data_IF_109339103134
#
_entry.id   IF_109339103134
#
_cell.length_a   1.000
_cell.length_b   1.000
_cell.length_c   1.000
_cell.angle_alpha   90.00
_cell.angle_beta   90.00
_cell.angle_gamma   90.00
#
_symmetry.space_group_name_H-M   'P 1'
#
loop_
_entity.id
_entity.type
_entity.pdbx_description
1 polymer ?
#
# COMPACT_ATOMS: atom_id res chain seq x y z
N UNK A 1 15.21 26.46 -9.89
CA UNK A 1 14.38 25.26 -10.28
C UNK A 1 14.54 23.79 -10.03
N UNK A 2 15.90 23.76 -10.45
CA UNK A 2 16.36 21.88 -10.68
C UNK A 2 16.73 21.64 -9.17
N UNK A 3 17.03 22.10 -8.44
CA UNK A 3 16.99 21.64 -7.00
C UNK A 3 15.57 21.39 -6.06
N UNK A 4 14.61 22.01 -6.82
CA UNK A 4 13.26 21.98 -5.96
C UNK A 4 12.77 20.88 -6.16
N UNK A 5 12.93 19.98 -7.98
CA UNK A 5 12.37 19.09 -8.63
C UNK A 5 12.99 18.40 -8.59
N UNK A 6 14.29 18.02 -7.77
CA UNK A 6 15.01 17.22 -7.52
C UNK A 6 14.46 16.67 -6.17
N UNK A 7 14.15 17.69 -5.20
CA UNK A 7 13.66 17.11 -4.02
C UNK A 7 12.08 16.54 -3.76
N UNK A 8 11.13 17.11 -4.78
CA UNK A 8 10.43 16.46 -4.53
C UNK A 8 10.30 14.67 -5.28
N UNK A 9 11.00 14.55 -6.52
CA UNK A 9 10.83 13.49 -6.49
C UNK A 9 11.73 12.30 -5.32
N UNK A 10 12.62 12.72 -4.93
CA UNK A 10 13.32 11.92 -3.95
C UNK A 10 12.42 11.61 -2.71
N UNK A 11 11.05 12.96 -2.36
CA UNK A 11 10.01 13.19 -1.40
C UNK A 11 9.31 11.12 -1.20
N UNK A 12 8.56 11.63 -3.38
CA UNK A 12 8.20 10.63 -3.54
C UNK A 12 8.71 9.25 -3.45
N UNK A 13 9.90 9.30 -3.72
CA UNK A 13 10.86 7.23 -3.83
C UNK A 13 10.85 6.65 -2.39
N UNK A 14 11.39 8.33 -1.59
CA UNK A 14 10.98 7.77 -0.14
C UNK A 14 9.37 7.49 0.23
N UNK A 15 8.79 8.13 -0.05
CA UNK A 15 7.60 7.42 0.37
C UNK A 15 6.80 6.47 -0.46
N UNK A 16 7.45 5.55 -1.62
CA UNK A 16 7.11 4.99 -2.45
C UNK A 16 7.70 3.76 -1.66
N UNK A 17 9.41 3.66 -1.68
CA UNK A 17 9.76 2.61 -0.71
C UNK A 17 9.24 2.45 0.78
N UNK A 18 8.64 3.38 1.36
CA UNK A 18 7.91 3.01 2.73
C UNK A 18 6.90 2.46 2.77
N UNK A 19 5.76 2.94 1.39
CA UNK A 19 4.41 2.31 1.00
C UNK A 19 4.75 0.74 0.87
N UNK A 20 5.98 0.15 0.04
CA UNK A 20 6.08 -0.85 -0.13
C UNK A 20 6.92 -1.66 0.92
N UNK A 21 7.51 -1.11 1.73
CA UNK A 21 8.29 -2.02 3.07
C UNK A 21 6.78 -2.40 3.93
N UNK A 22 5.89 -1.60 4.34
CA UNK A 22 4.87 -1.70 4.66
C UNK A 22 3.65 -2.49 4.16
N UNK A 23 3.61 -2.62 2.74
CA UNK A 23 3.21 -3.51 2.38
C UNK A 23 3.54 -5.24 2.40
N UNK A 24 4.51 -5.22 2.51
CA UNK A 24 5.45 -6.51 2.36
C UNK A 24 5.47 -6.86 3.50
N UNK A 25 5.54 -6.31 4.74
CA UNK A 25 5.18 -6.37 6.03
C UNK A 25 4.17 -6.99 6.31
N UNK A 26 3.03 -6.27 5.97
CA UNK A 26 1.34 -6.68 6.39
C UNK A 26 0.94 -8.03 5.61
N UNK A 27 1.80 -8.33 4.38
CA UNK A 27 1.28 -9.49 3.28
C UNK A 27 2.35 -10.21 4.32
N UNK A 28 3.31 -10.19 4.73
CA UNK A 28 4.04 -11.59 5.65
C UNK A 28 3.45 -11.81 6.88
N UNK A 29 2.86 -10.75 7.73
CA UNK A 29 2.20 -10.56 8.75
C UNK A 29 0.61 -11.75 8.78
N UNK A 30 -0.08 -11.03 7.29
CA UNK A 30 -0.85 -11.42 7.26
C UNK A 30 -1.27 -13.02 6.75
N UNK A 31 0.23 -13.38 6.07
CA UNK A 31 0.26 -15.00 5.77
C UNK A 31 0.69 -15.60 7.10
N UNK A 32 1.49 -15.25 7.82
CA UNK A 32 1.50 -16.21 9.54
C UNK A 32 0.12 -16.14 9.89
N UNK A 33 -0.98 -15.29 9.85
CA UNK A 33 -1.93 -15.91 10.15
C UNK A 33 -2.81 -16.52 9.93
N UNK A 34 -2.83 -16.55 8.10
CA UNK A 34 -2.98 -17.41 7.89
C UNK A 34 -2.62 -19.30 7.45
N UNK A 35 -1.76 -18.93 8.13
CA UNK A 35 -0.71 -20.17 8.05
C UNK A 35 -0.49 -21.29 7.20
N UNK A 36 0.44 -19.94 6.18
CA UNK A 36 1.11 -20.29 5.01
C UNK A 36 2.63 -21.92 5.31
N UNK A 37 2.49 -22.56 4.68
CA UNK A 37 3.40 -23.64 4.84
C UNK A 37 5.27 -23.13 5.12
N UNK A 38 4.83 -22.18 3.76
CA UNK A 38 6.44 -21.55 3.45
C UNK A 38 6.39 -20.08 3.08
N UNK A 39 6.43 -18.95 4.02
CA UNK A 39 7.23 -17.58 3.86
C UNK A 39 8.51 -16.91 4.00
N UNK A 40 8.44 -16.54 3.18
CA UNK A 40 9.73 -16.01 2.99
C UNK A 40 9.24 -14.37 2.42
N UNK A 41 9.98 -13.18 3.84
CA UNK A 41 9.50 -12.10 3.37
C UNK A 41 10.27 -11.47 2.00
N UNK A 42 10.71 -12.16 1.27
CA UNK A 42 10.96 -11.86 -0.21
C UNK A 42 10.60 -11.97 -0.94
N UNK A 43 9.29 -13.34 -0.48
CA UNK A 43 8.46 -13.49 -1.79
C UNK A 43 7.31 -12.19 -1.46
N UNK A 44 7.15 -11.90 -0.21
CA UNK A 44 5.96 -11.24 -0.35
C UNK A 44 6.45 -9.71 -0.43
N UNK A 45 7.84 -9.19 -0.61
CA UNK A 45 8.26 -8.00 -1.37
C UNK A 45 7.76 -8.17 -2.93
N UNK A 46 8.30 -9.41 -3.69
CA UNK A 46 8.02 -9.24 -4.48
C UNK A 46 6.17 -9.00 -4.93
N UNK A 47 5.63 -9.62 -4.31
CA UNK A 47 4.26 -9.76 -4.19
C UNK A 47 3.70 -8.40 -4.52
N UNK A 48 4.27 -7.56 -2.96
CA UNK A 48 3.62 -6.20 -3.15
C UNK A 48 4.07 -5.58 -4.20
N UNK A 49 5.22 -5.57 -4.26
CA UNK A 49 5.83 -4.69 -5.67
C UNK A 49 5.21 -4.68 -6.91
N UNK A 50 4.79 -6.30 -7.16
CA UNK A 50 3.94 -6.60 -8.78
C UNK A 50 2.40 -5.72 -8.26
N UNK A 51 1.45 -6.34 -7.04
CA UNK A 51 0.75 -5.82 -6.74
C UNK A 51 0.35 -3.92 -7.14
N UNK A 52 1.65 -3.73 -6.53
CA UNK A 52 1.95 -1.88 -6.35
C UNK A 52 2.15 -1.01 -7.88
N UNK A 53 2.56 -1.60 -8.49
CA UNK A 53 3.04 -1.90 -10.15
C UNK A 53 1.90 -1.71 -10.96
N UNK A 54 0.95 -2.97 -10.67
CA UNK A 54 -0.22 -3.00 -11.11
C UNK A 54 -1.30 -2.11 -10.91
N UNK A 55 -1.81 -1.35 -9.56
CA UNK A 55 -2.30 -0.19 -8.98
C UNK A 55 -1.54 1.00 -10.10
N UNK A 56 -0.72 0.97 -10.11
CA UNK A 56 -0.18 2.53 -11.13
C UNK A 56 -0.23 2.15 -12.37
N UNK A 57 -0.07 1.09 -12.50
CA UNK A 57 -0.48 0.60 -14.42
C UNK A 57 -2.22 0.89 -14.41
N UNK A 58 -3.16 0.38 -13.58
CA UNK A 58 -4.07 0.23 -13.78
C UNK A 58 -4.76 1.76 -13.70
N UNK A 59 -4.55 2.21 -12.33
CA UNK A 59 -4.37 4.05 -12.48
C UNK A 59 -4.16 4.91 -14.06
N UNK A 60 -3.18 4.31 -14.43
CA UNK A 60 -3.04 4.99 -15.94
C UNK A 60 -4.01 4.71 -16.71
N UNK A 61 -4.36 3.55 -16.60
CA UNK A 61 -5.32 3.12 -17.78
C UNK A 61 -6.78 3.76 -17.63
N UNK A 62 -7.36 3.84 -15.90
CA UNK A 62 -8.57 3.86 -15.58
C UNK A 62 -8.91 5.65 -16.10
N UNK A 63 -7.25 6.36 -15.82
CA UNK A 63 -7.18 7.78 -15.97
C UNK A 63 -7.92 8.25 -17.81
N UNK A 64 -6.99 6.81 -18.56
CA UNK A 64 -7.41 6.89 -19.96
C UNK A 64 -8.69 7.09 -20.70
N UNK A 65 -9.92 5.80 -20.43
CA UNK A 65 -10.28 5.18 -20.56
C UNK A 65 -11.67 6.05 -20.01
N UNK A 66 -11.86 6.44 -18.56
CA UNK A 66 -12.90 7.09 -17.82
C UNK A 66 -12.05 7.96 -17.26
N UNK A 67 -11.98 9.55 -18.03
CA UNK A 67 -11.42 10.46 -17.27
C UNK A 67 -12.06 11.26 -16.10
N UNK A 68 -13.42 10.94 -16.13
CA UNK A 68 -14.46 12.13 -15.47
C UNK A 68 -14.66 10.78 -14.58
N UNK A 69 -13.96 9.54 -13.91
CA UNK A 69 -13.81 8.98 -12.72
C UNK A 69 -13.13 9.25 -11.55
N UNK A 70 -13.63 10.08 -11.16
CA UNK A 70 -13.15 11.37 -9.97
C UNK A 70 -13.74 10.55 -8.62
N UNK A 71 -12.89 10.68 -8.22
CA UNK A 71 -13.65 10.95 -6.20
C UNK A 71 -13.02 9.38 -5.55
N UNK A 72 -14.12 9.03 -4.20
CA UNK A 72 -14.20 8.03 -3.88
C UNK A 72 -14.00 6.91 -4.87
N UNK A 73 -14.58 6.53 -5.69
CA UNK A 73 -15.19 5.30 -6.72
C UNK A 73 -14.10 5.15 -7.32
N UNK A 74 -13.19 5.65 -7.66
CA UNK A 74 -11.89 5.49 -8.46
C UNK A 74 -10.93 4.84 -7.35
N UNK A 75 -10.82 5.24 -6.43
CA UNK A 75 -10.30 4.81 -5.42
C UNK A 75 -10.43 3.26 -4.84
N UNK A 76 -12.24 3.10 -4.83
CA UNK A 76 -12.23 2.08 -4.20
C UNK A 76 -11.88 1.07 -5.49
N UNK A 77 -12.10 1.23 -6.44
CA UNK A 77 -11.51 0.20 -8.07
C UNK A 77 -10.00 -0.03 -7.54
N UNK A 78 -9.53 1.01 -7.48
CA UNK A 78 -7.84 0.73 -7.60
C UNK A 78 -7.70 -0.17 -6.65
N UNK A 79 -8.20 -0.12 -5.64
CA UNK A 79 -7.95 -1.15 -4.00
C UNK A 79 -8.92 -2.55 -4.25
N UNK A 80 -9.44 -2.62 -5.26
CA UNK A 80 -9.98 -4.12 -5.72
C UNK A 80 -9.01 -4.37 -6.44
N UNK A 81 -8.89 -3.95 -7.56
CA UNK A 81 -7.87 -4.22 -8.68
C UNK A 81 -6.16 -4.98 -7.69
N UNK A 82 -5.79 -3.84 -6.83
CA UNK A 82 -5.00 -4.19 -6.08
C UNK A 82 -4.78 -5.79 -5.51
N UNK A 83 -6.19 -5.59 -4.82
CA UNK A 83 -6.37 -6.80 -3.81
C UNK A 83 -6.49 -8.27 -4.82
N UNK A 84 -7.21 -7.72 -6.12
CA UNK A 84 -7.01 -9.18 -7.02
C UNK A 84 -5.79 -9.35 -7.11
N UNK A 85 -5.24 -8.56 -7.90
CA UNK A 85 -4.01 -8.74 -8.55
C UNK A 85 -2.81 -9.18 -7.17
N UNK A 86 -2.77 -8.84 -6.00
CA UNK A 86 -2.11 -9.29 -4.89
C UNK A 86 -2.40 -10.51 -4.57
N UNK A 87 -4.00 -11.22 -5.03
CA UNK A 87 -4.57 -12.76 -4.30
C UNK A 87 -3.94 -13.37 -5.38
N UNK A 88 -3.83 -13.17 -6.80
CA UNK A 88 -3.06 -14.18 -8.08
C UNK A 88 -2.00 -14.31 -8.09
N UNK A 89 -1.67 -13.23 -7.19
CA UNK A 89 0.41 -13.21 -7.31
C UNK A 89 0.96 -14.08 -6.12
N UNK A 90 0.00 -14.02 -4.56
CA UNK A 90 0.34 -14.14 -4.17
C UNK A 90 -0.03 -16.35 -4.16
N UNK A 91 -0.66 -16.93 -4.54
CA UNK A 91 -1.60 -17.56 -5.09
C UNK A 91 -0.33 -18.61 -5.91
N UNK A 92 0.17 -17.65 -7.04
CA UNK A 92 1.33 -17.85 -7.98
C UNK A 92 2.69 -18.13 -7.35
N UNK A 93 2.97 -17.37 -6.81
CA UNK A 93 4.74 -17.32 -5.95
C UNK A 93 4.73 -18.13 -4.37
N UNK A 94 3.38 -18.52 -3.24
CA UNK A 94 3.48 -19.66 -2.67
C UNK A 94 2.87 -20.70 -2.84
N UNK A 95 2.08 -21.08 -3.91
CA UNK A 95 1.83 -22.08 -4.56
C UNK A 95 0.07 -22.80 -3.58
N UNK A 96 -0.04 -21.65 -3.03
CA UNK A 96 -0.93 -22.17 -1.63
C UNK A 96 -2.24 -21.99 -1.87
N UNK A 97 -3.83 -22.51 -1.68
CA UNK A 97 -4.61 -22.51 -2.06
C UNK A 97 -5.47 -21.06 -2.56
N UNK A 98 -6.38 -21.14 -3.73
CA UNK A 98 -7.45 -19.66 -3.48
C UNK A 98 -7.75 -19.19 -2.42
N UNK A 99 -8.53 -19.77 -1.54
CA UNK A 99 -9.46 -19.55 -0.71
C UNK A 99 -8.04 -19.30 0.57
N UNK A 100 -6.83 -19.71 1.09
CA UNK A 100 -6.03 -19.24 1.57
C UNK A 100 -5.36 -17.79 1.22
N UNK A 101 -5.09 -17.89 0.12
CA UNK A 101 -4.37 -16.67 -0.65
C UNK A 101 -5.33 -15.33 -0.85
N UNK A 102 -6.60 -15.79 -0.84
CA UNK A 102 -7.69 -14.66 -0.26
C UNK A 102 -7.63 -13.99 0.98
N UNK A 103 -7.92 -14.91 1.85
CA UNK A 103 -7.71 -15.06 3.42
C UNK A 103 -6.17 -14.01 4.11
N UNK A 104 -5.42 -14.64 3.28
CA UNK A 104 -3.95 -13.92 3.25
C UNK A 104 -4.38 -12.21 3.13
N UNK A 105 -4.35 -11.93 1.73
CA UNK A 105 -4.85 -11.00 1.31
C UNK A 105 -5.31 -9.76 1.83
N UNK A 106 -6.77 -10.58 2.65
CA UNK A 106 -7.95 -9.84 3.71
C UNK A 106 -7.12 -9.80 4.69
N UNK A 107 -6.27 -10.09 5.66
CA UNK A 107 -5.13 -9.74 6.88
C UNK A 107 -4.68 -9.14 6.57
N UNK A 108 -3.70 -9.05 5.25
CA UNK A 108 -2.61 -8.15 4.90
C UNK A 108 -3.06 -7.04 5.17
N UNK A 109 -4.63 -6.62 4.14
CA UNK A 109 -5.36 -5.56 4.41
C UNK A 109 -5.74 -4.75 5.54
N UNK A 110 -6.16 -5.81 6.29
CA UNK A 110 -6.40 -5.16 7.81
C UNK A 110 -5.42 -4.84 8.16
N UNK A 111 -4.46 -5.72 8.41
CA UNK A 111 -2.98 -5.14 9.22
C UNK A 111 -2.40 -3.17 8.39
N UNK A 112 -2.10 -3.50 6.99
CA UNK A 112 -2.06 -2.12 6.58
C UNK A 112 -3.09 -0.68 6.72
N UNK A 113 -3.89 -0.97 6.88
CA UNK A 113 -4.99 -0.04 7.40
C UNK A 113 -5.15 0.46 8.37
N UNK A 114 -4.64 -0.48 9.46
CA UNK A 114 -4.36 -0.15 10.70
C UNK A 114 -3.25 0.52 11.24
N UNK A 115 -2.14 0.02 10.02
CA UNK A 115 -0.41 1.07 10.34
C UNK A 115 -0.71 1.80 9.85
N UNK A 116 -1.79 2.14 8.63
CA UNK A 116 -1.80 3.63 7.84
C UNK A 116 -2.60 4.40 8.32
N UNK A 117 -3.66 4.08 9.23
CA UNK A 117 -4.49 4.78 10.32
C UNK A 117 -3.46 5.41 11.34
N UNK A 118 -2.82 4.60 11.89
CA UNK A 118 -2.13 5.10 12.99
C UNK A 118 -1.33 5.74 12.63
N UNK A 119 -0.35 5.48 11.65
CA UNK A 119 0.71 6.57 10.92
C UNK A 119 0.10 8.06 10.49
N UNK A 120 -1.46 8.25 10.08
CA UNK A 120 -1.87 9.29 9.69
C UNK A 120 -1.72 9.96 11.05
N UNK A 121 -2.60 9.28 12.18
CA UNK A 121 -3.13 9.86 13.73
C UNK A 121 -1.64 10.42 14.02
N UNK A 122 -0.58 9.92 14.13
CA UNK A 122 0.65 10.32 14.52
C UNK A 122 0.89 11.27 14.25
N UNK A 123 1.15 11.57 12.71
CA UNK A 123 1.45 12.45 11.57
C UNK A 123 0.22 13.99 11.86
N UNK A 124 -0.78 13.62 12.05
CA UNK A 124 -2.04 14.73 12.40
C UNK A 124 -1.36 14.97 13.68
N UNK A 125 -1.01 14.54 14.80
CA UNK A 125 -0.59 14.77 15.76
C UNK A 125 0.57 15.67 16.32
N UNK A 126 1.49 15.39 15.48
CA UNK A 126 2.73 15.89 15.06
C UNK A 126 2.77 17.24 14.96
N UNK A 127 1.73 17.44 13.42
CA UNK A 127 1.60 18.87 12.83
C UNK A 127 0.80 19.44 13.81
N UNK A 128 -0.04 19.14 14.84
CA UNK A 128 -0.67 19.94 16.05
C UNK A 128 0.21 20.55 16.83
N UNK A 129 1.05 19.50 17.40
CA UNK A 129 2.03 20.15 18.59
C UNK A 129 3.13 20.94 17.52
N UNK A 130 3.51 21.11 16.08
CA UNK A 130 4.39 21.58 15.47
C UNK A 130 4.02 23.51 15.53
N UNK A 131 2.46 23.00 14.72
CA UNK A 131 1.72 24.51 14.24
C UNK A 131 1.24 25.39 15.74
N UNK A 132 1.59 25.13 16.78
CA UNK A 132 1.01 25.98 18.05
C UNK A 132 1.60 27.30 17.62
N UNK A 133 0.64 28.54 17.82
CA UNK A 133 1.18 29.73 17.72
C UNK A 133 2.31 30.11 19.06
N UNK A 134 2.70 30.64 18.78
CA UNK A 134 3.85 31.25 19.99
C UNK A 134 2.98 31.79 20.79
N UNK A 135 3.84 31.66 22.86
CA UNK A 135 2.63 32.02 23.54
C UNK A 135 1.96 33.57 23.18
N UNK A 136 1.07 34.31 23.70
CA UNK A 136 0.96 35.35 23.30
C UNK A 136 1.27 35.57 25.13
N UNK A 137 2.52 36.61 25.38
CA UNK A 137 2.47 37.15 26.17
C UNK A 137 1.90 37.88 26.24
#
# INVERSE_FOLDING_TARGET
MENIINQEWVKVLIMAVFVLIASSFSLWYGSKLSQFKIISFKYCFYASLIALVSIGGAKSLLKYVYPDLKGGTAVIILILIGLIVETFTVNILFRESLIKSVITVFFSFIVIVIIVISILMSAGFLMAYFKQPPPTK
#
